data_IF_337254287448
#
_entry.id   IF_337254287448
#
_cell.length_a   1.000
_cell.length_b   1.000
_cell.length_c   1.000
_cell.angle_alpha   90.00
_cell.angle_beta   90.00
_cell.angle_gamma   90.00
#
_symmetry.space_group_name_H-M   'P 1'
#
loop_
_entity.id
_entity.type
_entity.pdbx_description
1 polymer ?
#
# COMPACT_ATOMS: atom_id res chain seq x y z
N UNK A 1 -26.61 30.30 0.49
CA UNK A 1 -27.14 28.93 0.09
C UNK A 1 -26.37 28.25 -1.02
N UNK A 2 -25.95 28.42 -2.62
CA UNK A 2 -24.92 28.09 -3.40
C UNK A 2 -23.38 27.94 -2.96
N UNK A 3 -23.15 29.22 -2.77
CA UNK A 3 -21.54 29.89 -1.78
C UNK A 3 -21.58 29.17 -0.60
N UNK A 4 -22.49 28.95 0.28
CA UNK A 4 -21.89 28.18 1.84
C UNK A 4 -21.79 26.36 0.94
N UNK A 5 -22.69 26.03 0.00
CA UNK A 5 -22.58 24.32 -0.23
C UNK A 5 -20.80 24.41 -0.81
N UNK A 6 -20.78 25.50 -1.55
CA UNK A 6 -19.26 25.20 -2.51
C UNK A 6 -17.86 25.11 -1.68
N UNK A 7 -18.10 26.54 -0.56
CA UNK A 7 -17.21 26.49 0.92
C UNK A 7 -17.16 25.09 1.52
N UNK A 8 -18.54 24.53 2.24
CA UNK A 8 -18.24 23.52 2.19
C UNK A 8 -17.28 22.12 2.22
N UNK A 9 -17.58 22.27 0.23
CA UNK A 9 -17.35 21.35 -0.68
C UNK A 9 -15.62 21.43 -0.54
N UNK A 10 -15.17 22.25 -0.55
CA UNK A 10 -13.86 22.73 -0.75
C UNK A 10 -12.74 22.18 0.46
N UNK A 11 -13.22 22.86 1.81
CA UNK A 11 -12.82 22.36 2.80
C UNK A 11 -12.95 20.71 2.71
N UNK A 12 -13.90 20.35 2.78
CA UNK A 12 -13.44 18.46 2.89
C UNK A 12 -12.16 18.07 2.02
N UNK A 13 -12.29 18.97 0.99
CA UNK A 13 -10.94 17.85 0.29
C UNK A 13 -9.86 18.39 0.45
N UNK A 14 -9.80 19.71 1.02
CA UNK A 14 -8.63 20.15 1.77
C UNK A 14 -8.12 19.49 2.71
N UNK A 15 -9.32 18.78 3.60
CA UNK A 15 -9.04 18.24 4.79
C UNK A 15 -9.09 17.12 4.88
N UNK A 16 -9.35 16.32 4.07
CA UNK A 16 -9.51 14.59 3.93
C UNK A 16 -8.25 14.42 3.85
N UNK A 17 -6.66 14.87 2.56
CA UNK A 17 -5.71 14.88 3.00
C UNK A 17 -5.01 14.46 4.10
N UNK A 18 -5.12 16.00 4.64
CA UNK A 18 -4.28 16.55 6.15
C UNK A 18 -4.72 15.67 7.50
N UNK A 19 -5.94 14.77 7.21
CA UNK A 19 -6.49 13.90 8.29
C UNK A 19 -5.50 12.72 7.87
N UNK A 20 -5.75 12.18 6.54
CA UNK A 20 -5.17 11.08 6.23
C UNK A 20 -3.19 11.30 6.57
N UNK A 21 -2.86 12.20 6.33
CA UNK A 21 -1.51 12.35 6.66
C UNK A 21 -1.36 12.63 7.98
N UNK A 22 -2.25 13.31 8.56
CA UNK A 22 -1.79 13.63 10.21
C UNK A 22 -1.99 12.31 10.82
N UNK A 23 -2.91 11.14 10.25
CA UNK A 23 -3.10 9.60 10.92
C UNK A 23 -2.07 8.95 10.49
N UNK A 24 -1.59 8.89 9.40
CA UNK A 24 0.35 8.50 9.08
C UNK A 24 0.91 8.83 9.98
N UNK A 25 1.24 10.21 9.76
CA UNK A 25 2.64 10.88 10.88
C UNK A 25 2.63 10.68 12.24
N UNK A 26 1.33 10.53 12.56
CA UNK A 26 1.23 10.23 14.11
C UNK A 26 1.64 8.95 14.59
N UNK A 27 1.27 7.74 13.08
CA UNK A 27 1.62 6.06 13.75
C UNK A 27 2.72 5.86 13.75
N UNK A 28 3.62 6.77 12.75
CA UNK A 28 4.85 6.33 12.43
C UNK A 28 5.65 7.42 12.81
N UNK A 29 5.21 8.23 14.17
CA UNK A 29 6.15 9.17 14.66
C UNK A 29 7.61 8.21 15.36
N UNK A 30 7.43 6.75 15.66
CA UNK A 30 8.52 6.70 16.28
C UNK A 30 10.21 5.94 14.99
N UNK A 31 8.89 5.67 13.76
CA UNK A 31 10.52 5.84 12.80
C UNK A 31 10.35 6.66 11.57
N UNK A 32 9.78 8.13 11.72
CA UNK A 32 10.41 9.11 10.65
C UNK A 32 12.07 9.61 11.51
N UNK A 33 12.58 9.64 10.30
CA UNK A 33 13.81 9.69 10.40
C UNK A 33 14.52 8.97 10.56
N UNK A 34 14.36 8.26 11.10
CA UNK A 34 15.30 6.85 11.38
C UNK A 34 14.98 5.60 10.26
N UNK A 35 16.61 4.76 9.97
CA UNK A 35 16.47 4.08 8.74
C UNK A 35 15.78 2.66 8.83
N UNK A 36 14.67 2.88 8.16
CA UNK A 36 14.15 0.95 8.39
C UNK A 36 14.70 0.32 8.32
N UNK A 37 14.92 -1.20 8.86
CA UNK A 37 15.82 -2.43 8.45
C UNK A 37 15.63 -2.88 7.10
N UNK A 38 15.03 -2.68 6.40
CA UNK A 38 14.52 -3.13 4.85
C UNK A 38 15.40 -2.18 3.88
N UNK A 39 15.40 -2.69 2.59
CA UNK A 39 16.66 -2.13 1.76
C UNK A 39 16.27 -0.71 1.30
N UNK A 40 15.47 0.31 2.44
CA UNK A 40 15.44 1.46 1.90
C UNK A 40 16.63 2.36 2.02
N UNK A 41 17.58 2.06 2.49
CA UNK A 41 18.73 2.82 1.75
C UNK A 41 19.66 2.32 0.71
N UNK A 42 19.15 1.46 0.53
CA UNK A 42 19.94 0.70 -0.32
C UNK A 42 19.60 1.01 -2.00
N UNK A 43 18.31 1.49 -2.01
CA UNK A 43 17.85 2.26 -3.15
C UNK A 43 18.23 4.06 -3.04
N UNK A 44 18.59 4.45 -1.63
CA UNK A 44 19.32 5.80 -2.04
C UNK A 44 20.63 5.76 -2.72
N UNK A 45 21.31 5.23 -1.81
CA UNK A 45 22.77 4.74 -2.63
C UNK A 45 22.74 4.44 -3.99
N UNK A 46 22.19 3.20 -4.47
CA UNK A 46 21.86 2.81 -5.77
C UNK A 46 21.53 4.41 -6.59
N UNK A 47 20.73 5.15 -6.29
CA UNK A 47 20.54 6.68 -6.57
C UNK A 47 21.32 7.73 -6.67
N UNK A 48 22.05 7.58 -5.74
CA UNK A 48 23.22 8.39 -5.68
C UNK A 48 24.42 7.78 -6.61
N UNK A 49 24.85 6.65 -6.57
CA UNK A 49 25.65 6.28 -6.85
C UNK A 49 25.45 5.61 -8.57
N UNK A 50 24.78 5.76 -8.89
CA UNK A 50 24.22 4.91 -10.94
C UNK A 50 22.89 5.81 -11.04
N UNK A 51 22.52 6.92 -10.29
CA UNK A 51 21.73 7.85 -11.08
C UNK A 51 20.49 7.20 -11.57
N UNK A 52 20.59 7.42 -13.33
CA UNK A 52 18.58 6.96 -13.66
C UNK A 52 19.02 5.22 -13.68
N UNK A 53 20.13 4.45 -13.87
CA UNK A 53 20.45 3.70 -13.72
C UNK A 53 19.55 2.71 -12.66
N UNK A 54 19.71 3.41 -11.63
CA UNK A 54 19.24 2.62 -9.84
C UNK A 54 18.12 2.21 -10.17
N UNK A 55 17.21 2.53 -11.27
CA UNK A 55 15.55 1.88 -11.62
C UNK A 55 15.59 1.35 -12.32
N UNK A 56 16.40 0.62 -12.87
CA UNK A 56 16.56 -0.49 -13.39
C UNK A 56 17.38 -2.01 -12.52
N UNK A 57 18.26 -1.48 -11.96
CA UNK A 57 19.65 -2.57 -11.55
C UNK A 57 18.70 -2.78 -9.96
N UNK A 58 19.55 -3.97 -9.58
CA UNK A 58 19.09 -4.83 -8.19
C UNK A 58 18.15 -5.38 -8.33
N UNK A 59 17.32 -5.65 -7.00
CA UNK A 59 16.18 -6.31 -6.99
C UNK A 59 15.97 -7.00 -8.14
N UNK A 60 14.97 -8.65 -8.19
CA UNK A 60 14.59 -9.69 -9.30
C UNK A 60 13.35 -8.66 -9.49
N UNK A 61 12.79 -7.66 -9.33
CA UNK A 61 11.82 -7.56 -9.91
C UNK A 61 11.57 -5.75 -10.02
N UNK A 62 11.42 -4.83 -10.75
CA UNK A 62 11.68 -3.06 -10.71
C UNK A 62 10.51 -2.99 -9.15
N UNK A 63 10.76 -2.20 -8.41
CA UNK A 63 10.37 -1.26 -7.33
C UNK A 63 10.42 -0.29 -7.80
N UNK A 64 9.61 0.47 -8.90
CA UNK A 64 10.07 1.34 -10.02
C UNK A 64 10.00 2.69 -9.12
N UNK A 65 8.64 2.79 -8.32
CA UNK A 65 8.45 3.87 -7.47
C UNK A 65 9.46 4.13 -6.66
N UNK A 66 9.14 3.56 -5.55
CA UNK A 66 10.39 3.11 -4.80
C UNK A 66 11.94 4.12 -5.19
N UNK A 67 12.27 3.27 -6.32
CA UNK A 67 13.50 3.79 -6.49
C UNK A 67 13.73 5.02 -7.31
N UNK A 68 12.51 5.98 -7.96
CA UNK A 68 12.31 6.99 -8.46
C UNK A 68 11.95 8.04 -7.12
N UNK A 69 11.32 7.17 -6.05
CA UNK A 69 11.45 8.32 -4.95
C UNK A 69 12.84 8.43 -4.10
N UNK A 70 13.36 6.97 -3.84
CA UNK A 70 15.50 7.01 -3.18
C UNK A 70 15.60 8.06 -4.38
N UNK A 71 15.12 8.20 -5.63
CA UNK A 71 16.70 8.64 -6.89
C UNK A 71 16.68 10.02 -6.48
N UNK A 72 15.22 10.88 -6.26
CA UNK A 72 14.73 12.26 -6.11
C UNK A 72 15.25 12.39 -4.80
N UNK A 73 15.74 11.95 -3.77
CA UNK A 73 15.88 11.75 -2.32
C UNK A 73 17.66 11.77 -2.40
N UNK A 74 17.86 10.97 -3.14
CA UNK A 74 19.80 10.91 -3.01
C UNK A 74 20.06 12.55 -3.70
N UNK A 75 19.40 13.53 -4.28
CA UNK A 75 19.71 15.01 -4.41
C UNK A 75 19.46 15.58 -3.21
N UNK A 76 19.13 15.38 -2.35
CA UNK A 76 19.13 15.97 -0.64
C UNK A 76 20.50 15.93 0.12
N UNK A 77 20.63 16.70 1.03
CA UNK A 77 21.92 16.40 1.75
C UNK A 77 21.98 15.44 2.79
N UNK A 78 22.74 14.32 2.63
CA UNK A 78 23.01 12.95 3.20
C UNK A 78 22.20 12.83 5.04
N UNK A 79 22.60 14.07 5.59
CA UNK A 79 21.70 13.69 7.40
C UNK A 79 20.08 14.33 6.60
N UNK A 80 19.63 14.65 5.47
CA UNK A 80 17.97 14.97 5.95
C UNK A 80 17.37 13.72 4.68
N UNK A 81 18.24 12.97 4.00
CA UNK A 81 17.89 12.33 2.91
C UNK A 81 16.49 11.08 3.79
N UNK A 82 16.59 10.43 4.82
CA UNK A 82 15.66 9.32 5.56
C UNK A 82 14.70 10.34 5.93
N UNK A 83 14.65 11.32 6.43
CA UNK A 83 13.48 12.52 6.72
C UNK A 83 13.06 12.59 5.40
N UNK A 84 13.31 13.18 4.57
CA UNK A 84 12.61 13.13 3.11
C UNK A 84 12.13 12.29 2.36
N UNK A 85 12.44 11.08 2.34
CA UNK A 85 12.11 9.90 2.22
C UNK A 85 10.50 9.38 2.46
N UNK A 86 10.83 9.17 4.31
CA UNK A 86 9.96 9.14 5.41
C UNK A 86 8.41 10.06 4.89
N UNK A 87 8.73 11.33 4.86
CA UNK A 87 7.55 12.48 3.98
C UNK A 87 7.43 12.07 2.91
N UNK A 88 7.98 11.90 1.79
CA UNK A 88 7.58 11.59 0.46
C UNK A 88 6.66 9.86 0.40
N UNK A 89 6.89 8.76 1.49
CA UNK A 89 5.92 7.52 1.18
C UNK A 89 4.99 8.07 1.89
N UNK A 90 4.62 8.80 2.82
CA UNK A 90 3.71 9.28 3.72
C UNK A 90 2.71 10.16 2.89
N UNK A 91 2.85 10.84 1.68
CA UNK A 91 2.60 11.57 0.72
C UNK A 91 1.52 10.66 -0.79
N UNK A 92 2.48 9.32 -0.93
CA UNK A 92 1.89 8.70 -1.93
C UNK A 92 1.13 7.74 -0.52
N UNK A 93 1.12 7.46 0.38
CA UNK A 93 0.23 6.57 0.98
C UNK A 93 -1.35 7.93 1.12
N UNK A 94 -1.46 8.80 1.31
CA UNK A 94 -2.21 10.06 1.43
C UNK A 94 -3.26 9.78 0.32
N UNK A 95 -1.84 9.62 -0.75
CA UNK A 95 -2.71 10.08 -2.66
C UNK A 95 -3.49 8.71 -2.57
N UNK A 96 -3.16 7.42 -2.00
CA UNK A 96 -3.50 6.05 -2.54
C UNK A 96 -4.48 6.34 -1.59
N UNK A 97 -5.07 6.57 -0.57
CA UNK A 97 -6.35 6.73 0.83
C UNK A 97 -6.99 7.97 -0.36
N UNK A 98 -7.15 9.11 -0.67
CA UNK A 98 -7.65 10.10 -1.53
C UNK A 98 -8.51 9.54 -2.63
N UNK A 99 -7.47 8.45 -3.65
CA UNK A 99 -8.02 8.13 -4.73
C UNK A 99 -8.95 6.85 -4.02
N UNK A 100 -8.93 6.25 -2.90
CA UNK A 100 -10.19 5.04 -2.76
C UNK A 100 -10.97 6.08 -2.08
N UNK A 101 -11.19 6.94 -0.88
CA UNK A 101 -11.93 7.75 -0.71
C UNK A 101 -12.72 8.23 -2.15
N UNK A 102 -12.07 8.81 -2.97
CA UNK A 102 -13.24 9.62 -4.45
C UNK A 102 -14.33 8.18 -5.29
N UNK A 103 -13.01 7.32 -5.07
CA UNK A 103 -13.73 5.96 -5.96
C UNK A 103 -14.93 5.85 -4.97
N UNK A 104 -14.83 5.32 -3.90
CA UNK A 104 -15.55 4.78 -3.29
C UNK A 104 -16.91 5.62 -3.04
N UNK A 105 -16.86 6.47 -2.51
CA UNK A 105 -18.04 7.57 -2.41
C UNK A 105 -18.76 7.69 -3.68
N UNK A 106 -18.27 7.71 -5.05
CA UNK A 106 -18.68 7.91 -6.14
C UNK A 106 -19.37 6.27 -6.14
N UNK A 107 -18.90 5.23 -5.87
CA UNK A 107 -19.64 3.84 -6.28
C UNK A 107 -21.03 3.58 -5.13
N UNK A 108 -20.92 3.97 -4.06
CA UNK A 108 -21.53 3.93 -2.73
C UNK A 108 -22.74 5.35 -2.85
N UNK A 109 -22.32 6.24 -3.47
CA UNK A 109 -23.09 7.34 -3.30
C UNK A 109 -22.75 7.80 -1.85
N UNK A 110 -21.85 7.63 -1.19
CA UNK A 110 -21.94 7.74 0.47
C UNK A 110 -20.71 8.16 0.51
N UNK A 111 -20.79 9.69 1.23
CA UNK A 111 -19.03 10.34 1.13
C UNK A 111 -18.41 10.00 2.41
N UNK A 112 -19.33 9.71 3.40
CA UNK A 112 -18.71 9.15 5.11
C UNK A 112 -18.02 7.21 4.77
N UNK A 113 -18.82 6.79 3.43
CA UNK A 113 -18.21 5.36 3.40
C UNK A 113 -16.98 5.66 2.60
N UNK A 114 -16.91 6.49 1.72
CA UNK A 114 -15.54 7.08 1.14
C UNK A 114 -14.55 7.00 2.03
N UNK A 115 -14.92 8.08 2.70
CA UNK A 115 -13.57 8.61 3.69
C UNK A 115 -13.11 7.50 4.85
N UNK A 116 -14.36 6.68 5.51
CA UNK A 116 -13.73 5.49 6.16
C UNK A 116 -13.08 4.82 5.44
N UNK A 117 -13.23 4.16 4.08
CA UNK A 117 -12.77 3.16 3.09
C UNK A 117 -11.16 4.08 3.23
N UNK A 118 -10.56 5.16 2.99
CA UNK A 118 -9.45 6.02 2.82
C UNK A 118 -8.64 5.92 4.24
N UNK A 119 -9.83 5.89 5.24
CA UNK A 119 -9.19 6.16 6.78
C UNK A 119 -8.87 4.27 7.01
N UNK A 120 -9.28 3.18 6.60
CA UNK A 120 -9.20 1.92 6.69
C UNK A 120 -7.44 1.62 5.87
N UNK A 121 -7.24 2.67 5.17
CA UNK A 121 -5.65 2.38 4.21
C UNK A 121 -4.55 2.61 5.51
N UNK A 122 -5.03 4.29 5.75
CA UNK A 122 -3.93 4.77 6.76
C UNK A 122 -4.22 4.09 8.24
N UNK A 123 -4.70 3.54 8.29
CA UNK A 123 -4.84 2.70 9.59
C UNK A 123 -5.24 1.25 9.72
N UNK A 124 -4.37 0.88 8.27
CA UNK A 124 -4.63 -0.67 8.48
C UNK A 124 -3.75 -1.27 9.36
N UNK A 125 -4.25 -2.61 9.80
CA UNK A 125 -4.10 -3.09 11.41
C UNK A 125 -2.40 -3.39 10.67
N UNK A 126 -2.20 -4.27 9.62
CA UNK A 126 -0.98 -5.05 9.39
C UNK A 126 0.17 -3.61 8.53
N UNK A 127 0.02 -2.69 8.80
CA UNK A 127 0.69 -1.04 7.97
C UNK A 127 1.40 -1.25 9.66
N UNK A 128 2.52 -2.08 10.43
CA UNK A 128 3.59 -2.23 11.02
C UNK A 128 4.05 -0.67 11.05
N UNK A 129 5.10 -0.21 11.59
CA UNK A 129 5.90 0.85 11.65
C UNK A 129 7.32 0.48 10.54
N UNK A 130 7.32 -0.72 10.62
CA UNK A 130 8.55 -1.18 8.74
C UNK A 130 7.72 -1.36 7.71
N UNK A 131 6.02 -0.66 7.70
CA UNK A 131 5.53 -0.95 6.52
C UNK A 131 5.05 0.66 6.64
N UNK A 132 4.99 1.41 7.22
CA UNK A 132 4.44 2.90 7.09
C UNK A 132 6.06 4.08 7.16
N UNK A 133 6.18 4.71 6.21
CA UNK A 133 7.70 5.38 6.79
C UNK A 133 8.50 4.18 5.75
N UNK A 134 8.82 2.90 4.97
CA UNK A 134 9.08 2.32 4.21
C UNK A 134 9.03 2.09 2.63
N UNK A 135 9.71 2.80 1.65
CA UNK A 135 9.73 3.26 0.54
C UNK A 135 9.42 1.91 -0.24
N UNK A 136 9.80 0.89 0.04
CA UNK A 136 9.87 -0.87 -0.35
C UNK A 136 8.10 -1.08 -0.16
N UNK A 137 7.57 -0.69 0.54
CA UNK A 137 6.29 -1.10 1.22
C UNK A 137 5.29 -0.39 0.24
N UNK A 138 5.45 0.74 -0.80
CA UNK A 138 4.98 1.27 -1.37
C UNK A 138 3.88 0.60 -2.15
N UNK A 139 4.15 -0.45 -2.38
CA UNK A 139 3.62 -1.63 -3.55
C UNK A 139 1.83 -1.97 -2.83
N UNK A 140 1.80 -1.42 -1.74
CA UNK A 140 0.67 -2.10 -1.08
C UNK A 140 -0.66 -0.92 -0.73
N UNK A 141 -0.21 0.33 -0.46
CA UNK A 141 -0.98 1.37 -1.05
C UNK A 141 -1.44 1.53 -2.11
N UNK A 142 -0.28 1.47 -3.10
CA UNK A 142 -0.42 1.54 -4.69
C UNK A 142 -1.68 0.91 -5.17
N UNK A 143 -1.35 -0.82 -5.08
CA UNK A 143 -1.72 -1.66 -5.43
C UNK A 143 -3.20 -1.92 -4.74
N UNK A 144 -3.44 -1.54 -3.68
CA UNK A 144 -4.73 -1.17 -3.19
C UNK A 144 -5.89 -0.35 -4.03
N UNK A 145 -5.29 0.84 -4.07
CA UNK A 145 -5.93 2.26 -4.68
C UNK A 145 -6.31 1.64 -6.30
N UNK A 146 -5.38 0.74 -6.88
CA UNK A 146 -5.41 0.25 -8.18
C UNK A 146 -6.60 -0.41 -8.28
N UNK A 147 -6.42 -1.39 -7.29
CA UNK A 147 -7.94 -2.36 -7.74
C UNK A 147 -8.80 -2.20 -6.98
N UNK A 148 -8.93 -0.82 -6.12
CA UNK A 148 -10.17 -0.44 -6.08
C UNK A 148 -10.83 0.54 -7.16
N UNK A 149 -9.42 1.26 -7.95
CA UNK A 149 -10.41 2.16 -9.20
C UNK A 149 -10.42 0.88 -9.99
N UNK A 150 -9.90 0.04 -10.22
CA UNK A 150 -10.40 -1.14 -11.06
C UNK A 150 -11.86 -1.70 -11.10
N UNK A 151 -12.47 -1.75 -9.34
CA UNK A 151 -13.41 -2.51 -9.35
C UNK A 151 -14.44 -1.09 -10.04
N UNK A 152 -14.15 0.20 -10.70
CA UNK A 152 -15.29 1.03 -10.81
C UNK A 152 -15.43 1.45 -12.21
N UNK A 153 -16.08 1.21 -13.06
CA UNK A 153 -16.05 1.40 -14.02
C UNK A 153 -16.20 2.58 -14.24
N UNK A 154 -16.88 3.15 -13.56
CA UNK A 154 -17.31 4.53 -13.86
C UNK A 154 -16.11 5.87 -13.33
N UNK A 155 -15.10 5.57 -12.82
CA UNK A 155 -13.76 6.32 -12.37
C UNK A 155 -13.15 5.76 -13.74
N UNK A 156 -12.88 4.48 -13.97
CA UNK A 156 -12.07 3.86 -15.30
C UNK A 156 -12.37 5.11 -16.37
N UNK A 157 -13.76 5.28 -16.68
CA UNK A 157 -13.99 6.21 -17.90
C UNK A 157 -14.12 7.25 -17.73
N UNK A 158 -14.27 7.97 -16.40
CA UNK A 158 -14.48 9.45 -15.51
C UNK A 158 -13.04 10.29 -15.86
N UNK A 159 -11.70 9.42 -15.79
CA UNK A 159 -10.55 9.58 -15.53
C UNK A 159 -9.48 8.28 -15.58
N UNK A 160 -9.36 8.12 -17.35
CA UNK A 160 -8.81 7.42 -18.03
C UNK A 160 -7.00 7.58 -17.94
N UNK A 161 -6.80 8.43 -18.02
CA UNK A 161 -5.44 9.62 -17.92
C UNK A 161 -4.88 8.92 -16.74
N UNK A 162 -5.59 9.50 -15.10
CA UNK A 162 -5.19 8.88 -13.83
C UNK A 162 -4.62 7.22 -13.64
N UNK A 163 -5.93 6.87 -14.25
CA UNK A 163 -6.16 5.26 -13.68
C UNK A 163 -5.13 4.73 -14.34
N UNK A 164 -4.53 5.08 -15.90
CA UNK A 164 -3.93 4.66 -16.53
C UNK A 164 -2.15 4.88 -15.69
N UNK A 165 -2.19 6.16 -15.63
CA UNK A 165 -0.46 6.43 -14.86
C UNK A 165 -0.69 5.69 -13.37
N UNK A 166 -1.55 5.33 -12.82
CA UNK A 166 -1.86 4.55 -11.35
C UNK A 166 -1.38 3.14 -11.91
N UNK A 167 -2.17 2.99 -12.76
CA UNK A 167 -1.81 1.60 -13.32
C UNK A 167 -0.19 1.33 -13.82
N UNK A 168 0.39 2.14 -14.80
CA UNK A 168 1.83 1.95 -14.77
C UNK A 168 2.89 1.89 -13.75
N UNK A 169 2.89 2.78 -13.07
CA UNK A 169 3.40 3.15 -11.81
C UNK A 169 3.51 2.13 -10.90
N UNK A 170 1.72 1.64 -10.34
CA UNK A 170 1.72 0.02 -9.34
C UNK A 170 2.43 -0.56 -10.46
N UNK A 171 2.13 -1.19 -11.80
CA UNK A 171 2.69 -2.38 -12.43
C UNK A 171 3.85 -2.75 -12.22
N UNK A 172 4.79 -1.84 -13.11
CA UNK A 172 6.45 -1.65 -12.48
C UNK A 172 6.93 -1.32 -11.29
N UNK A 173 5.95 -1.46 -10.40
CA UNK A 173 6.33 -1.26 -8.70
C UNK A 173 6.00 -2.84 -8.18
N UNK A 174 4.89 -3.43 -8.46
CA UNK A 174 4.25 -4.62 -8.04
C UNK A 174 3.87 -5.83 -8.74
N UNK A 175 4.59 -6.77 -9.51
CA UNK A 175 3.82 -7.99 -10.18
C UNK A 175 2.73 -8.10 -10.06
N UNK A 176 1.83 -7.84 -8.88
CA UNK A 176 0.53 -8.73 -8.39
C UNK A 176 -0.44 -7.53 -8.90
N UNK A 177 0.08 -6.70 -9.50
CA UNK A 177 -1.11 -5.83 -9.96
C UNK A 177 -1.92 -6.75 -11.70
N UNK A 178 -1.18 -7.62 -11.86
CA UNK A 178 -1.82 -8.24 -12.65
C UNK A 178 -3.28 -8.92 -12.04
N UNK A 179 -3.61 -8.78 -10.82
CA UNK A 179 -5.05 -9.35 -10.01
C UNK A 179 -5.92 -8.29 -10.42
N UNK A 180 -5.67 -7.08 -10.82
CA UNK A 180 -6.50 -5.88 -11.58
C UNK A 180 -6.92 -6.63 -12.66
N UNK A 181 -6.83 -7.49 -13.25
CA UNK A 181 -7.26 -8.23 -14.25
C UNK A 181 -8.82 -8.91 -14.17
N UNK A 182 -8.87 -9.62 -12.70
CA UNK A 182 -10.04 -9.82 -12.31
C UNK A 182 -11.23 -8.84 -12.07
N UNK A 183 -11.16 -7.77 -11.45
CA UNK A 183 -12.32 -7.01 -11.78
C UNK A 183 -12.90 -6.81 -12.96
N UNK A 184 -11.46 -6.32 -14.03
CA UNK A 184 -12.05 -5.94 -15.04
C UNK A 184 -12.76 -7.13 -16.25
N UNK A 185 -12.01 -8.53 -15.90
CA UNK A 185 -13.03 -9.31 -16.40
C UNK A 185 -14.59 -9.52 -15.93
N UNK A 186 -14.29 -9.61 -14.57
CA UNK A 186 -16.18 -9.79 -14.02
C UNK A 186 -16.93 -8.80 -14.53
N UNK A 187 -16.29 -7.24 -14.51
CA UNK A 187 -17.15 -6.60 -15.30
C UNK A 187 -17.61 -6.29 -16.90
N UNK A 188 -16.69 -7.29 -17.77
CA UNK A 188 -16.13 -7.43 -19.25
C UNK A 188 -17.81 -8.08 -19.34
N UNK A 189 -17.51 -9.10 -18.78
CA UNK A 189 -18.32 -10.23 -18.42
C UNK A 189 -19.56 -10.17 -18.06
N UNK A 190 -19.83 -9.22 -17.30
CA UNK A 190 -21.57 -8.44 -16.63
C UNK A 190 -22.13 -7.59 -17.60
N UNK A 191 -21.16 -7.26 -18.28
CA UNK A 191 -21.78 -5.86 -19.47
C UNK A 191 -21.75 -6.68 -20.79
N UNK A 192 -21.31 -7.69 -20.77
CA UNK A 192 -20.50 -8.49 -22.90
C UNK A 192 -20.55 -7.67 -23.37
N UNK A 193 -19.45 -6.43 -23.11
CA UNK A 193 -18.80 -5.54 -23.48
C UNK A 193 -17.54 -5.22 -22.83
N UNK A 194 -16.29 -5.31 -23.73
CA UNK A 194 -15.43 -4.30 -23.35
C UNK A 194 -14.90 -3.09 -23.87
N UNK A 195 -15.45 -1.93 -22.73
CA UNK A 195 -15.34 -0.70 -23.07
C UNK A 195 -13.25 -0.15 -23.83
N UNK A 196 -13.16 1.09 -24.58
CA UNK A 196 -12.02 0.85 -25.20
C UNK A 196 -11.21 1.27 -23.69
N UNK A 197 -11.71 1.82 -22.54
CA UNK A 197 -10.49 2.34 -21.55
C UNK A 197 -10.12 1.13 -20.46
N UNK A 198 -11.09 0.13 -20.56
CA UNK A 198 -10.53 -0.98 -20.17
C UNK A 198 -9.55 -2.02 -20.58
N UNK A 199 -10.03 -1.78 -21.72
CA UNK A 199 -9.11 -2.74 -22.73
C UNK A 199 -8.16 -1.91 -22.38
N UNK A 200 -7.55 -0.67 -23.14
CA UNK A 200 -6.59 0.03 -22.18
C UNK A 200 -5.50 0.08 -21.79
N UNK A 201 -6.64 -0.49 -20.37
CA UNK A 201 -5.89 -0.07 -18.90
C UNK A 201 -5.83 -2.00 -18.57
N UNK A 202 -6.41 -2.94 -19.37
CA UNK A 202 -6.16 -4.30 -19.13
C UNK A 202 -4.56 -4.28 -19.85
N UNK A 203 -4.37 -4.01 -21.38
CA UNK A 203 -3.18 -3.65 -22.07
C UNK A 203 -1.83 -3.10 -21.30
N UNK A 204 -2.00 -1.94 -20.34
CA UNK A 204 -1.01 -1.36 -19.30
C UNK A 204 -0.84 -2.74 -18.23
N UNK A 205 -1.33 -3.00 -17.48
CA UNK A 205 -1.66 -4.49 -16.84
C UNK A 205 -0.28 -5.42 -17.39
N UNK A 206 -1.04 -5.83 -18.49
CA UNK A 206 -0.34 -6.58 -19.06
C UNK A 206 1.12 -6.43 -19.47
N UNK A 207 1.30 -5.44 -20.19
CA UNK A 207 2.90 -4.92 -20.88
C UNK A 207 3.42 -4.62 -19.17
N UNK A 208 2.77 -4.40 -18.05
CA UNK A 208 3.70 -3.59 -17.53
C UNK A 208 4.44 -4.96 -16.76
N UNK A 209 3.70 -5.89 -16.24
CA UNK A 209 3.28 -7.61 -15.55
C UNK A 209 4.88 -8.11 -17.47
N UNK A 210 4.32 -7.98 -18.49
CA UNK A 210 6.00 -8.36 -19.23
C UNK A 210 6.94 -8.18 -18.98
N UNK A 211 7.07 -6.42 -18.64
CA UNK A 211 8.38 -5.63 -18.38
C UNK A 211 8.87 -6.71 -17.33
N UNK A 212 7.71 -7.20 -16.24
CA UNK A 212 8.48 -7.66 -14.84
C UNK A 212 9.02 -8.66 -14.97
N UNK A 213 8.14 -10.00 -15.58
CA UNK A 213 8.86 -11.34 -15.58
C UNK A 213 9.93 -11.11 -16.82
N UNK A 214 10.27 -10.32 -18.08
CA UNK A 214 11.63 -10.24 -18.05
C UNK A 214 12.78 -9.95 -17.51
N UNK A 215 12.58 -8.69 -16.42
CA UNK A 215 13.37 -8.37 -15.78
C UNK A 215 13.58 -10.25 -14.91
N UNK A 216 12.69 -10.19 -14.09
CA UNK A 216 13.17 -11.25 -13.40
C UNK A 216 13.48 -12.64 -14.35
N UNK A 217 13.32 -13.21 -15.74
CA UNK A 217 13.71 -13.85 -16.08
C UNK A 217 15.62 -13.50 -16.21
N UNK A 218 16.00 -12.27 -16.58
CA UNK A 218 16.98 -11.81 -16.83
C UNK A 218 17.93 -11.84 -15.18
N UNK A 219 17.62 -11.72 -14.47
CA UNK A 219 17.83 -11.88 -12.52
C UNK A 219 18.40 -13.00 -12.70
N UNK A 220 17.31 -14.06 -12.90
CA UNK A 220 17.57 -15.44 -12.04
C UNK A 220 18.52 -16.32 -13.10
N UNK A 221 18.80 -15.83 -14.26
CA UNK A 221 19.74 -15.95 -15.04
C UNK A 221 21.57 -15.82 -14.80
N UNK A 222 20.77 -14.72 -13.99
CA UNK A 222 22.57 -14.23 -13.54
C UNK A 222 22.82 -14.55 -12.14
N UNK A 223 22.15 -14.33 -11.20
CA UNK A 223 22.27 -14.83 -9.42
C UNK A 223 21.86 -16.38 -9.39
N UNK A 224 21.65 -17.08 -10.30
CA UNK A 224 21.45 -18.73 -9.64
C UNK A 224 20.60 -18.78 -8.48
N UNK A 225 20.33 -18.05 -8.00
CA UNK A 225 18.94 -17.87 -6.51
C UNK A 225 17.72 -18.80 -7.56
N UNK A 226 17.58 -20.09 -6.89
CA UNK A 226 16.24 -20.45 -6.77
C UNK A 226 15.35 -19.61 -5.35
N UNK A 227 14.39 -19.18 -6.13
CA UNK A 227 13.67 -18.79 -4.63
C UNK A 227 13.14 -20.08 -3.60
N UNK A 228 13.37 -20.32 -2.38
CA UNK A 228 12.70 -20.46 -1.85
C UNK A 228 11.46 -20.68 -1.07
N UNK A 229 11.06 -21.52 -2.05
CA UNK A 229 9.60 -21.81 -1.53
C UNK A 229 9.50 -22.45 0.06
N UNK A 230 9.40 -21.78 1.09
CA UNK A 230 8.86 -22.09 2.65
C UNK A 230 8.00 -22.72 2.57
N UNK A 231 7.83 -23.62 3.45
CA UNK A 231 6.34 -24.43 3.46
C UNK A 231 4.95 -23.91 3.77
N UNK A 232 3.96 -23.97 3.03
CA UNK A 232 2.73 -23.59 2.84
C UNK A 232 2.06 -23.58 4.57
N UNK A 233 2.06 -24.65 5.50
CA UNK A 233 1.74 -25.18 6.26
C UNK A 233 2.08 -24.62 7.91
N UNK A 234 3.50 -23.96 7.95
CA UNK A 234 4.26 -23.91 9.28
C UNK A 234 3.80 -22.11 9.72
N UNK A 235 2.59 -22.41 10.48
CA UNK A 235 2.44 -20.85 11.35
C UNK A 235 1.72 -20.49 11.06
N UNK A 236 0.17 -20.64 10.57
CA UNK A 236 -1.04 -20.62 10.87
C UNK A 236 -1.67 -20.41 12.29
N UNK A 237 -1.33 -18.81 12.84
CA UNK A 237 -1.97 -19.00 14.00
C UNK A 237 -3.44 -18.36 13.58
N UNK A 238 -3.50 -18.78 14.99
CA UNK A 238 -5.27 -18.02 15.16
C UNK A 238 -5.74 -16.40 15.00
N UNK A 239 -4.75 -16.20 15.34
CA UNK A 239 -4.62 -14.33 15.03
C UNK A 239 -5.09 -14.01 13.45
N UNK A 240 -4.14 -14.97 12.56
CA UNK A 240 -4.24 -15.03 10.93
C UNK A 240 -5.60 -15.13 10.53
N UNK A 241 -6.15 -16.38 11.28
CA UNK A 241 -8.09 -16.58 10.82
C UNK A 241 -8.71 -15.77 11.21
N UNK A 242 -8.71 -15.21 12.32
CA UNK A 242 -9.21 -14.30 13.42
C UNK A 242 -9.61 -12.90 12.26
N UNK A 243 -8.60 -12.42 12.09
CA UNK A 243 -8.13 -11.22 10.81
C UNK A 243 -9.17 -11.15 9.61
N UNK A 244 -8.61 -12.35 9.11
CA UNK A 244 -8.83 -12.30 7.12
C UNK A 244 -9.94 -13.11 7.29
N UNK A 245 -9.88 -14.89 7.95
CA UNK A 245 -11.41 -15.16 7.65
C UNK A 245 -12.43 -14.63 7.93
N UNK A 246 -12.68 -13.82 9.01
CA UNK A 246 -13.69 -13.39 9.67
C UNK A 246 -14.57 -12.64 8.54
N UNK A 247 -13.58 -11.06 8.23
CA UNK A 247 -14.22 -10.37 6.71
C UNK A 247 -14.52 -11.32 5.37
N UNK A 248 -13.81 -12.12 5.34
CA UNK A 248 -13.74 -12.80 4.26
C UNK A 248 -14.59 -13.66 4.05
N UNK A 249 -15.36 -14.73 5.10
CA UNK A 249 -16.48 -15.08 5.14
C UNK A 249 -17.70 -14.51 5.48
N UNK A 250 -17.68 -13.32 6.43
CA UNK A 250 -18.75 -12.55 6.55
C UNK A 250 -18.84 -11.87 5.08
N UNK A 251 -18.18 -11.51 4.10
CA UNK A 251 -18.14 -10.74 3.03
C UNK A 251 -18.45 -11.55 1.83
N UNK A 252 -18.31 -13.29 1.82
CA UNK A 252 -18.92 -14.15 1.24
C UNK A 252 -20.40 -14.33 1.69
N UNK A 253 -20.86 -14.94 2.87
CA UNK A 253 -21.83 -15.08 3.24
C UNK A 253 -22.89 -13.87 2.84
N UNK A 254 -22.50 -12.62 3.20
CA UNK A 254 -23.26 -11.36 2.59
C UNK A 254 -23.74 -11.58 1.22
N UNK A 255 -22.82 -11.59 0.23
CA UNK A 255 -22.93 -11.95 -1.47
C UNK A 255 -23.49 -12.65 -1.70
N UNK A 256 -23.41 -13.69 -1.19
CA UNK A 256 -24.36 -15.32 -1.52
C UNK A 256 -25.94 -14.82 -0.74
N UNK A 257 -25.97 -13.93 0.47
CA UNK A 257 -27.55 -13.83 0.71
C UNK A 257 -27.88 -12.96 -0.22
N UNK A 258 -27.25 -12.08 -0.71
CA UNK A 258 -27.45 -10.76 -1.94
C UNK A 258 -27.92 -11.30 -3.26
N UNK A 259 -26.54 -12.41 -3.41
CA UNK A 259 -27.12 -12.73 -5.15
C UNK A 259 -28.51 -13.55 -5.02
N UNK A 260 -28.79 -14.24 -3.70
CA UNK A 260 -29.76 -15.23 -3.62
C UNK A 260 -30.87 -14.46 -3.87
N UNK A 261 -30.82 -13.28 -3.27
CA UNK A 261 -32.08 -12.03 -3.37
C UNK A 261 -32.33 -11.47 -4.46
N UNK A 262 -31.87 -11.93 -5.67
CA UNK A 262 -31.29 -11.66 -7.28
C UNK A 262 -31.48 -9.39 -7.12
N UNK A 263 -31.10 -8.72 -6.09
CA UNK A 263 -30.89 -7.64 -5.92
C UNK A 263 -29.44 -7.23 -6.26
N UNK A 264 -28.91 -7.29 -7.39
CA UNK A 264 -27.42 -7.13 -7.73
C UNK A 264 -27.77 -5.60 -8.30
N UNK A 265 -27.67 -4.79 -7.74
CA UNK A 265 -27.05 -3.40 -7.49
C UNK A 265 -25.81 -3.54 -7.76
N UNK A 266 -25.43 -2.08 -8.25
CA UNK A 266 -24.19 -1.77 -9.01
C UNK A 266 -22.84 -1.74 -7.89
N UNK A 267 -23.49 -1.49 -6.13
CA UNK A 267 -23.07 -1.36 -4.86
C UNK A 267 -22.34 -2.67 -4.59
N UNK A 268 -23.44 -3.59 -4.81
CA UNK A 268 -23.12 -5.18 -4.28
C UNK A 268 -22.03 -5.84 -4.99
N UNK A 269 -21.93 -5.60 -6.36
CA UNK A 269 -21.15 -6.21 -7.69
C UNK A 269 -19.67 -5.48 -6.82
N UNK A 270 -19.46 -4.58 -6.86
CA UNK A 270 -18.30 -3.63 -6.41
C UNK A 270 -17.48 -4.19 -5.26
N UNK A 271 -18.40 -4.42 -4.25
CA UNK A 271 -18.08 -5.19 -3.04
C UNK A 271 -17.54 -6.76 -2.97
N UNK A 272 -18.53 -7.42 -4.12
CA UNK A 272 -18.41 -8.58 -4.29
C UNK A 272 -16.70 -8.68 -5.20
N UNK A 273 -16.39 -8.02 -5.93
CA UNK A 273 -14.86 -8.08 -6.62
C UNK A 273 -14.11 -7.55 -5.70
N UNK A 274 -13.92 -6.79 -4.89
CA UNK A 274 -13.25 -6.29 -3.91
C UNK A 274 -13.19 -7.82 -2.83
N UNK A 275 -14.06 -8.30 -2.49
CA UNK A 275 -14.11 -8.97 -1.62
C UNK A 275 -13.01 -10.54 -2.06
N UNK A 276 -13.56 -10.77 -3.61
CA UNK A 276 -12.75 -11.96 -4.47
C UNK A 276 -10.97 -11.40 -4.56
N UNK A 277 -10.82 -10.07 -4.89
CA UNK A 277 -9.57 -9.79 -5.34
C UNK A 277 -8.92 -9.96 -3.83
N UNK A 278 -9.23 -9.54 -2.98
CA UNK A 278 -8.48 -9.90 -1.41
C UNK A 278 -8.76 -11.31 -0.92
N UNK A 279 -9.49 -11.79 -1.27
CA UNK A 279 -9.03 -13.86 -1.01
C UNK A 279 -7.73 -13.99 -1.65
N UNK A 280 -8.18 -13.62 -2.84
CA UNK A 280 -6.75 -14.09 -4.24
C UNK A 280 -5.49 -13.33 -3.50
N UNK A 281 -5.66 -12.21 -3.43
CA UNK A 281 -4.39 -11.83 -2.86
C UNK A 281 -3.88 -12.10 -1.64
N UNK A 282 -4.30 -12.13 -0.67
CA UNK A 282 -4.22 -13.05 0.56
C UNK A 282 -3.63 -14.28 0.65
N UNK A 283 -4.29 -15.09 -0.42
CA UNK A 283 -3.65 -16.66 -0.73
C UNK A 283 -1.80 -16.37 -1.41
N UNK A 284 -2.35 -15.59 -2.71
CA UNK A 284 -0.69 -15.01 -3.10
C UNK A 284 0.42 -14.47 -2.40
N UNK A 285 -0.17 -13.71 -1.43
CA UNK A 285 0.24 -12.86 -0.57
C UNK A 285 1.12 -13.84 0.55
N UNK A 286 0.11 -14.77 1.14
CA UNK A 286 0.06 -15.93 1.66
C UNK A 286 1.75 -17.12 1.47
N UNK A 287 1.51 -17.26 0.09
CA UNK A 287 2.40 -18.16 -0.80
C UNK A 287 3.71 -17.35 -1.05
N UNK A 288 3.87 -16.28 -1.16
CA UNK A 288 5.16 -15.39 -1.68
C UNK A 288 5.65 -14.78 -0.07
N UNK A 289 5.21 -14.19 0.97
CA UNK A 289 6.13 -13.71 1.74
C UNK A 289 5.51 -14.66 3.19
N UNK A 290 5.35 -15.62 3.25
CA UNK A 290 5.17 -16.41 4.28
C UNK A 290 4.11 -15.28 5.35
N UNK A 291 4.80 -15.11 6.66
CA UNK A 291 3.63 -14.44 7.69
C UNK A 291 4.28 -13.42 8.20
N UNK A 292 4.95 -12.38 7.46
CA UNK A 292 4.95 -11.51 7.55
C UNK A 292 3.93 -10.07 7.05
N UNK A 293 2.88 -9.34 8.34
CA UNK A 293 2.49 -8.40 8.58
C UNK A 293 2.22 -7.83 7.39
N UNK A 294 2.99 -7.04 6.64
CA UNK A 294 2.91 -5.81 5.11
C UNK A 294 2.32 -6.78 4.34
N UNK A 295 2.41 -8.21 3.74
CA UNK A 295 1.86 -8.64 3.32
C UNK A 295 0.17 -8.67 2.74
N UNK A 296 0.02 -8.46 3.85
CA UNK A 296 -1.88 -8.27 4.68
C UNK A 296 -2.48 -6.99 4.61
N UNK A 297 -1.82 -5.73 3.96
CA UNK A 297 -1.92 -4.86 4.41
C UNK A 297 -3.31 -4.68 3.15
N UNK A 298 -3.06 -4.87 1.86
CA UNK A 298 -3.73 -4.55 0.75
C UNK A 298 -4.81 -5.85 1.07
N UNK A 299 -4.68 -7.05 1.08
CA UNK A 299 -5.98 -7.72 1.52
C UNK A 299 -6.84 -7.40 2.53
N UNK A 300 -6.42 -7.45 3.53
CA UNK A 300 -6.93 -6.95 4.81
C UNK A 300 -7.84 -5.41 4.66
N UNK A 301 -7.68 -4.55 3.66
CA UNK A 301 -8.27 -3.31 3.59
C UNK A 301 -9.28 -3.22 2.89
N UNK A 302 -8.99 -4.11 1.56
CA UNK A 302 -9.88 -4.91 0.54
C UNK A 302 -11.11 -5.52 1.31
N UNK A 303 -10.79 -6.58 2.12
CA UNK A 303 -12.04 -7.04 2.63
C UNK A 303 -12.26 -6.41 3.97
N UNK A 304 -11.92 -5.46 3.97
CA UNK A 304 -13.05 -4.52 5.31
C UNK A 304 -13.54 -3.51 4.28
N UNK A 305 -13.14 -3.26 3.56
CA UNK A 305 -13.89 -2.17 2.60
C UNK A 305 -15.11 -2.50 2.10
N UNK A 306 -14.91 -3.97 1.23
CA UNK A 306 -16.18 -5.29 1.14
C UNK A 306 -17.40 -5.33 2.04
N UNK A 307 -16.59 -5.76 3.55
CA UNK A 307 -17.50 -5.80 4.37
C UNK A 307 -18.74 -4.40 5.19
N UNK A 308 -17.43 -2.85 4.70
CA UNK A 308 -18.49 -1.83 5.12
C UNK A 308 -19.70 -1.85 4.32
N UNK A 309 -19.12 -1.67 2.76
CA UNK A 309 -20.19 -1.63 2.08
C UNK A 309 -21.20 -2.69 2.04
N UNK A 310 -21.22 -3.92 2.24
CA UNK A 310 -22.27 -4.57 2.03
C UNK A 310 -22.95 -4.61 3.71
N UNK A 311 -22.39 -4.36 4.33
CA UNK A 311 -23.07 -3.48 5.68
C UNK A 311 -24.13 -2.59 5.74
N UNK A 312 -23.74 -1.51 5.11
CA UNK A 312 -24.36 -0.57 4.38
C UNK A 312 -25.44 -0.53 3.96
N UNK A 313 -25.72 -1.73 2.84
CA UNK A 313 -26.30 -2.50 1.97
C UNK A 313 -27.32 -2.73 2.30
N UNK A 314 -26.97 -3.48 3.60
CA UNK A 314 -27.84 -4.70 4.24
C UNK A 314 -28.76 -4.25 5.16
N UNK A 315 -28.28 -2.92 5.61
CA UNK A 315 -28.96 -2.69 6.89
C UNK A 315 -29.30 -0.95 6.85
N UNK A 316 -29.48 -1.12 5.65
CA UNK A 316 -29.89 0.61 5.42
C UNK A 316 -31.54 0.59 5.77
N UNK A 317 -31.63 -0.23 5.50
CA UNK A 317 -33.85 0.00 5.91
C UNK A 317 -33.46 -0.27 7.58
N UNK A 318 -32.67 -0.68 8.17
CA UNK A 318 -32.99 -1.08 9.63
C UNK A 318 -31.80 -0.30 10.45
N UNK A 319 -32.22 1.34 10.91
CA UNK A 319 -30.87 1.72 11.52
C UNK A 319 -30.36 1.57 12.49
N UNK A 320 -31.48 0.43 13.39
CA UNK A 320 -30.08 -0.18 14.43
C UNK A 320 -28.81 -0.94 14.25
N UNK A 321 -29.46 -1.82 13.64
CA UNK A 321 -28.43 -2.57 12.82
C UNK A 321 -27.63 -2.16 12.52
N UNK A 322 -28.11 -1.19 11.62
CA UNK A 322 -26.66 -0.38 10.88
C UNK A 322 -25.95 0.23 11.85
N UNK A 323 -26.39 0.94 12.63
CA UNK A 323 -25.78 1.27 14.26
C UNK A 323 -24.57 0.31 14.98
N UNK A 324 -24.94 -0.63 15.01
CA UNK A 324 -24.82 -2.11 15.60
C UNK A 324 -23.95 -2.84 15.07
N UNK A 325 -23.77 -2.86 13.55
CA UNK A 325 -22.67 -3.21 12.67
C UNK A 325 -21.71 -2.37 12.45
N UNK A 326 -22.25 -0.55 12.66
CA UNK A 326 -20.92 0.09 12.64
C UNK A 326 -19.59 0.25 13.95
N UNK A 327 -20.64 -0.23 14.95
CA UNK A 327 -20.06 -0.40 16.54
C UNK A 327 -19.27 -1.51 16.01
N UNK A 328 -19.16 -2.44 16.12
CA UNK A 328 -18.52 -3.35 15.48
C UNK A 328 -17.54 -3.53 14.81
N UNK A 329 -17.74 -3.04 13.41
CA UNK A 329 -16.83 -2.64 12.78
C UNK A 329 -15.76 -1.94 13.34
N UNK A 330 -15.93 -0.61 14.09
CA UNK A 330 -15.42 0.42 14.39
C UNK A 330 -14.10 -0.40 15.64
N UNK A 331 -14.97 -1.07 16.71
CA UNK A 331 -14.18 -2.30 17.44
C UNK A 331 -13.23 -2.86 16.79
N UNK A 332 -13.38 -3.44 15.56
CA UNK A 332 -12.53 -4.54 15.27
C UNK A 332 -11.55 -3.75 14.47
N UNK A 333 -11.46 -2.66 14.18
CA UNK A 333 -10.57 -1.75 13.80
C UNK A 333 -10.37 -1.15 15.04
N UNK A 334 -10.20 -0.73 15.69
CA UNK A 334 -9.54 0.05 16.65
C UNK A 334 -9.10 -0.89 17.77
N UNK A 335 -9.55 -1.79 17.78
CA UNK A 335 -8.64 -2.70 18.78
C UNK A 335 -7.38 -3.14 18.21
N UNK A 336 -7.35 -3.74 16.87
CA UNK A 336 -5.54 -3.83 16.21
C UNK A 336 -5.05 -2.86 16.13
N UNK A 337 -5.62 -1.42 15.96
CA UNK A 337 -4.98 -0.44 15.27
C UNK A 337 -4.34 0.53 16.86
N UNK A 338 -5.21 -0.10 18.38
CA UNK A 338 -4.71 1.05 19.19
C UNK A 338 -3.66 0.19 19.65
N UNK A 339 -3.46 -1.28 19.31
CA UNK A 339 -2.62 -2.72 19.56
C UNK A 339 -1.05 -1.75 18.78
N UNK A 340 -0.94 -1.18 17.56
CA UNK A 340 0.18 -1.11 17.05
C UNK A 340 0.53 0.49 16.99
N UNK A 341 -0.04 1.24 17.60
CA UNK A 341 -0.14 2.07 18.35
C UNK A 341 1.05 2.60 19.73
N UNK A 342 0.83 1.04 20.53
CA UNK A 342 1.50 0.77 21.72
C UNK A 342 2.58 0.08 21.90
N UNK A 343 2.80 -0.45 20.94
CA UNK A 343 4.50 -1.63 20.79
C UNK A 343 4.85 -2.64 19.27
N UNK A 344 5.39 -2.24 18.37
CA UNK A 344 5.66 -3.48 17.80
C UNK A 344 7.05 -4.10 18.49
N UNK A 345 7.07 -5.53 18.66
CA UNK A 345 8.82 -5.57 19.35
C UNK A 345 9.58 -5.23 18.44
N UNK A 346 9.41 -4.34 16.87
CA UNK A 346 10.92 -3.79 16.51
C UNK A 346 10.62 -2.56 16.63
N UNK A 347 10.33 -2.21 17.82
CA UNK A 347 10.71 -0.99 18.56
C UNK A 347 11.64 -0.71 19.18
N UNK A 348 12.82 -1.50 18.96
CA UNK A 348 14.49 -0.65 19.52
C UNK A 348 14.60 -0.21 18.42
N UNK A 349 14.26 1.16 18.96
CA UNK A 349 14.39 2.63 18.21
C UNK A 349 15.92 2.60 17.60
N UNK A 350 16.21 2.60 16.68
CA UNK A 350 17.19 3.02 16.00
C UNK A 350 18.05 4.46 15.91
N UNK A 351 18.95 4.64 16.39
CA UNK A 351 19.24 5.86 16.46
C UNK A 351 18.53 6.83 15.26
N UNK A 352 18.39 8.26 15.62
CA UNK A 352 18.06 9.10 14.47
C UNK A 352 19.38 9.49 13.17
N UNK A 353 18.71 9.51 11.87
CA UNK A 353 19.26 9.18 11.05
C UNK A 353 20.48 10.71 11.29
N UNK A 354 20.11 11.61 11.40
CA UNK A 354 20.90 13.04 11.39
C UNK A 354 21.96 12.66 12.34
N UNK A 355 21.94 12.00 13.34
CA UNK A 355 22.63 11.86 14.76
C UNK A 355 23.79 10.83 14.32
N UNK A 356 23.46 9.97 13.32
CA UNK A 356 24.45 8.78 12.93
C UNK A 356 25.36 9.07 11.66
N UNK A 357 24.78 9.84 11.10
CA UNK A 357 25.47 10.93 10.10
C UNK A 357 26.65 12.01 10.90
N UNK A 358 26.36 12.37 11.85
CA UNK A 358 26.97 13.44 12.14
C UNK A 358 28.41 12.90 12.55
N UNK A 359 27.86 11.17 13.96
CA UNK A 359 29.06 10.50 14.29
C UNK A 359 29.55 10.10 12.93
N UNK A 360 29.32 9.55 12.29
CA UNK A 360 30.14 9.55 10.47
C UNK A 360 30.77 10.36 10.47
N UNK A 361 30.19 11.40 9.80
CA UNK A 361 31.20 12.68 9.64
C UNK A 361 32.66 12.71 10.68
N UNK A 362 32.18 12.48 12.00
CA UNK A 362 33.31 12.66 13.18
C UNK A 362 34.12 11.87 12.70
N UNK A 363 33.97 10.77 12.68
CA UNK A 363 34.91 9.25 12.50
C UNK A 363 35.29 9.66 11.28
N UNK A 364 34.88 9.79 9.90
CA UNK A 364 35.58 9.86 8.75
C UNK A 364 36.71 11.06 8.83
N UNK A 365 36.41 12.29 9.66
CA UNK A 365 37.65 13.11 9.22
C UNK A 365 38.58 12.56 9.85
N UNK A 366 38.47 11.46 10.94
CA UNK A 366 39.87 10.32 11.37
C UNK A 366 40.63 9.62 10.45
N UNK A 367 39.68 9.43 9.93
CA UNK A 367 39.72 7.92 9.09
C UNK A 367 39.01 7.79 7.40
N UNK A 368 39.42 8.84 6.46
CA UNK A 368 38.85 9.07 5.38
C UNK A 368 38.69 7.52 4.55
N UNK A 369 39.83 6.83 4.45
CA UNK A 369 39.59 5.30 3.75
C UNK A 369 38.91 4.41 4.07
N UNK A 370 38.72 4.19 5.24
CA UNK A 370 37.91 3.75 5.87
C UNK A 370 36.25 3.21 5.82
N UNK A 371 35.91 2.50 6.11
CA UNK A 371 34.11 2.24 5.94
C UNK A 371 33.82 2.39 7.64
N UNK A 372 32.39 2.63 7.77
CA UNK A 372 31.74 2.68 8.87
C UNK A 372 30.16 2.27 8.71
N UNK A 373 29.97 1.46 10.20
CA UNK A 373 28.69 1.11 10.42
C UNK A 373 27.88 2.04 10.79
N UNK A 374 26.42 2.21 10.07
CA UNK A 374 25.21 2.83 10.44
C UNK A 374 24.32 2.13 11.05
N UNK A 375 24.28 2.35 11.85
CA UNK A 375 22.72 1.70 12.97
C UNK A 375 21.52 1.85 11.82
N UNK A 376 20.90 0.78 11.76
CA UNK A 376 19.68 1.08 10.31
C UNK A 376 18.44 0.29 11.73
N UNK A 377 18.65 -0.63 12.17
CA UNK A 377 18.02 -1.04 13.19
C UNK A 377 18.25 -2.14 13.93
N UNK A 378 17.99 -3.07 14.83
CA UNK A 378 17.84 -3.89 15.85
C UNK A 378 18.50 -5.21 15.15
N UNK A 379 18.28 -5.32 13.87
CA UNK A 379 18.98 -6.56 12.30
C UNK A 379 19.99 -6.43 11.97
N UNK A 380 20.19 -5.09 11.93
CA UNK A 380 21.53 -4.90 10.92
C UNK A 380 21.74 -3.33 10.49
N UNK A 381 22.98 -2.80 9.99
CA UNK A 381 23.69 -1.83 9.96
C UNK A 381 23.63 -1.70 8.53
N UNK A 382 24.15 -0.30 8.10
CA UNK A 382 24.24 -0.11 6.19
C UNK A 382 26.18 0.45 6.42
N UNK A 383 27.23 -0.23 5.53
CA UNK A 383 28.11 0.19 5.84
C UNK A 383 28.11 1.20 5.16
N UNK A 384 29.21 2.43 5.33
CA UNK A 384 29.26 3.84 4.23
C UNK A 384 30.66 3.93 4.34
N UNK A 385 30.89 3.91 3.07
CA UNK A 385 32.59 4.79 2.57
C UNK A 385 32.66 6.33 3.51
N UNK A 386 33.65 6.44 3.35
CA UNK A 386 34.21 7.83 4.61
C UNK A 386 34.10 8.89 3.43
N UNK A 387 34.38 8.36 2.39
CA UNK A 387 34.69 9.51 0.93
C UNK A 387 33.05 9.55 0.84
N UNK A 388 32.46 8.78 0.73
CA UNK A 388 31.27 9.14 0.27
C UNK A 388 30.76 10.21 1.61
N UNK A 389 30.55 10.02 2.82
CA UNK A 389 29.74 11.03 4.03
C UNK A 389 30.70 12.24 3.74
N UNK A 390 31.90 12.76 3.66
CA UNK A 390 32.80 13.78 3.36
C UNK A 390 32.27 14.29 2.39
N UNK A 391 31.95 13.71 1.08
CA UNK A 391 31.60 15.02 -0.45
C UNK A 391 30.40 14.97 -0.21
N UNK A 392 29.60 14.56 0.52
CA UNK A 392 27.85 14.93 0.34
C UNK A 392 28.40 15.94 1.68
#
# INVERSE_FOLDING_TARGET
>A
MQFELAIRRTWLFILTPLIYLATLLARSTPSIGRLPADPGYDYILGGSEQGLRALVLGDPYFHFVARLIALVVSWFPLAHQVLTLSILVHFVWTACAVIITAVVTRESQHKWLGYFSGLLLVTAPHASESALGNVGNLKWPMITALIVACCSPTSIQRHPTLISVLAVLTGLTNPLTILCSIPLGLEALRRRQFPRAQLMLTGMIVGTLAIQVAKVGISSATSGQSAKVTSPWGGMGLFWWSGLVGPIVISATCIIILLVRQRVSTTPFFALQLALVAGTLAMVSYRMGGIADRYFIAPMTLALMATLLIQHQLFVKTPLLQRAGWAVTVVVLLVPTLKWFTSGPYLMTPPLWKSEIARAVTFCKQNRLSEIEISSSTLGGTTLKCLYILNE
#
